data_IF_618528175929
#
_entry.id   IF_618528175929
#
_cell.length_a   1.000
_cell.length_b   1.000
_cell.length_c   1.000
_cell.angle_alpha   90.00
_cell.angle_beta   90.00
_cell.angle_gamma   90.00
#
_symmetry.space_group_name_H-M   'P 1'
#
loop_
_entity.id
_entity.type
_entity.pdbx_description
1 polymer ?
#
# COMPACT_ATOMS: atom_id res chain seq x y z
N UNK A 1 -28.56 -9.03 0.75
CA UNK A 1 -28.70 -10.39 0.62
C UNK A 1 -27.15 -10.79 1.18
N UNK A 2 -27.38 -12.29 2.31
CA UNK A 2 -26.19 -12.15 3.05
C UNK A 2 -25.38 -13.12 2.27
N UNK A 3 -23.82 -13.02 2.34
CA UNK A 3 -23.00 -14.17 1.85
C UNK A 3 -22.29 -14.08 3.36
N UNK A 4 -22.06 -15.38 3.78
CA UNK A 4 -21.28 -15.88 4.63
C UNK A 4 -20.51 -17.16 3.98
N UNK A 5 -18.59 -16.88 4.21
CA UNK A 5 -18.06 -17.59 3.56
C UNK A 5 -16.81 -17.35 5.00
N UNK A 6 -17.51 -18.68 5.26
CA UNK A 6 -16.08 -18.93 6.74
C UNK A 6 -14.80 -18.95 6.01
N UNK A 7 -13.80 -18.22 6.62
CA UNK A 7 -12.33 -18.49 6.42
C UNK A 7 -11.81 -18.20 7.86
N UNK A 8 -10.71 -19.04 8.49
CA UNK A 8 -10.40 -18.96 9.83
C UNK A 8 -9.21 -17.94 9.76
N UNK A 9 -9.42 -17.31 11.04
CA UNK A 9 -8.47 -16.34 11.57
C UNK A 9 -7.48 -15.42 10.48
N UNK A 10 -7.82 -14.08 10.60
CA UNK A 10 -6.39 -13.41 11.10
C UNK A 10 -7.08 -11.58 11.31
N UNK A 11 -6.92 -11.10 12.84
CA UNK A 11 -7.38 -10.12 12.47
C UNK A 11 -8.09 -9.20 11.55
N UNK A 12 -9.31 -8.63 11.78
CA UNK A 12 -9.99 -7.75 10.96
C UNK A 12 -9.95 -6.29 11.53
N UNK A 13 -8.68 -5.89 10.89
CA UNK A 13 -8.65 -3.78 10.98
C UNK A 13 -9.53 -3.75 10.06
N UNK A 14 -10.55 -3.12 10.20
CA UNK A 14 -11.96 -2.18 10.05
C UNK A 14 -11.09 -1.08 9.68
N UNK A 15 -10.12 -1.13 8.34
CA UNK A 15 -10.34 0.75 8.14
C UNK A 15 -11.20 1.82 8.36
N UNK A 16 -11.59 2.17 9.09
CA UNK A 16 -12.42 3.61 9.50
C UNK A 16 -11.44 4.48 8.94
N UNK A 17 -11.29 4.94 7.84
CA UNK A 17 -10.73 6.22 7.40
C UNK A 17 -11.75 7.48 7.72
N UNK A 18 -11.30 7.28 9.17
CA UNK A 18 -11.71 8.73 9.58
C UNK A 18 -10.19 9.34 9.35
N UNK A 19 -11.11 10.59 8.50
CA UNK A 19 -9.73 11.69 8.49
C UNK A 19 -9.91 12.34 10.24
N UNK A 20 -8.85 11.42 10.69
CA UNK A 20 -8.37 11.82 12.29
C UNK A 20 -6.69 11.86 12.20
N UNK A 21 -6.72 12.69 13.04
CA UNK A 21 -5.58 12.76 13.44
C UNK A 21 -5.38 11.97 14.66
N UNK A 22 -4.26 10.43 14.02
CA UNK A 22 -3.62 9.65 15.06
C UNK A 22 -2.85 10.37 15.99
N UNK A 23 -3.07 10.42 17.16
CA UNK A 23 -1.85 10.53 18.61
C UNK A 23 -1.57 9.47 18.73
N UNK A 24 -0.41 9.35 19.15
CA UNK A 24 0.49 8.16 19.59
C UNK A 24 1.63 8.75 20.66
N UNK A 25 1.98 8.37 21.46
CA UNK A 25 3.20 8.40 22.38
C UNK A 25 4.26 7.15 21.48
N UNK A 26 5.59 7.91 21.37
CA UNK A 26 6.96 7.47 21.54
C UNK A 26 8.02 7.41 22.54
N UNK A 27 8.91 6.02 22.63
CA UNK A 27 9.59 6.47 23.77
C UNK A 27 11.15 6.30 22.68
N UNK A 28 11.76 7.55 23.20
CA UNK A 28 13.13 7.41 22.47
C UNK A 28 14.03 7.39 23.41
N UNK A 29 15.34 6.97 23.24
CA UNK A 29 16.55 7.06 23.85
C UNK A 29 16.30 8.46 23.66
N UNK A 30 17.50 9.05 24.90
CA UNK A 30 18.25 10.09 25.11
C UNK A 30 18.62 11.18 24.18
N UNK A 31 19.88 10.07 23.56
CA UNK A 31 20.44 10.83 22.50
C UNK A 31 19.20 10.87 20.96
N UNK A 32 18.81 10.08 21.01
CA UNK A 32 17.53 10.26 19.55
C UNK A 32 17.00 11.71 20.32
N UNK A 33 16.50 11.59 21.37
CA UNK A 33 16.00 12.78 21.71
C UNK A 33 16.57 14.10 21.83
N UNK A 34 17.84 13.67 21.77
CA UNK A 34 18.74 15.39 22.00
C UNK A 34 18.61 15.91 20.45
N UNK A 35 19.03 14.81 19.58
CA UNK A 35 19.07 14.62 17.99
C UNK A 35 18.27 15.34 17.80
N UNK A 36 16.65 14.86 17.35
CA UNK A 36 15.43 15.31 17.63
C UNK A 36 15.45 17.09 18.01
N UNK A 37 15.90 17.33 19.03
CA UNK A 37 15.88 19.01 19.44
C UNK A 37 17.01 19.82 18.63
N UNK A 38 18.20 19.38 18.36
CA UNK A 38 18.92 19.94 17.76
C UNK A 38 18.76 20.16 16.30
N UNK A 39 18.15 19.39 15.86
CA UNK A 39 17.43 19.51 14.41
C UNK A 39 16.60 20.29 13.98
N UNK A 40 15.60 20.27 15.19
CA UNK A 40 14.25 21.01 14.92
C UNK A 40 14.74 22.61 15.36
N UNK A 41 15.97 22.95 16.13
CA UNK A 41 16.77 24.34 16.02
C UNK A 41 16.67 24.56 14.88
N UNK A 42 17.59 23.72 13.96
CA UNK A 42 18.63 23.88 13.15
C UNK A 42 17.41 24.25 11.86
N UNK A 43 16.08 23.23 11.34
CA UNK A 43 15.37 23.51 10.49
C UNK A 43 14.16 24.41 10.74
N UNK A 44 13.87 25.02 11.87
CA UNK A 44 12.78 25.50 12.33
C UNK A 44 11.41 25.02 12.69
N UNK A 45 11.56 23.32 12.49
CA UNK A 45 10.55 22.71 12.20
C UNK A 45 10.45 22.33 13.63
N UNK A 46 8.80 22.11 14.24
CA UNK A 46 8.45 21.09 15.44
C UNK A 46 9.39 19.74 15.74
N UNK A 47 9.76 19.23 16.68
CA UNK A 47 10.00 17.79 16.58
C UNK A 47 8.98 17.05 16.40
N UNK A 48 7.65 17.32 16.43
CA UNK A 48 6.85 16.26 15.76
C UNK A 48 6.37 16.38 14.50
N UNK A 49 6.85 17.49 13.65
CA UNK A 49 6.92 17.78 12.32
C UNK A 49 7.78 16.95 11.40
N UNK A 50 8.99 17.10 12.12
CA UNK A 50 10.65 16.10 11.75
C UNK A 50 9.96 14.86 12.19
N UNK A 51 9.21 14.44 12.99
CA UNK A 51 8.92 12.83 13.26
C UNK A 51 8.00 12.51 12.36
N UNK A 52 7.01 13.41 12.03
CA UNK A 52 5.45 12.81 10.77
C UNK A 52 6.57 13.07 9.69
N UNK A 53 7.63 13.65 9.46
CA UNK A 53 8.55 13.45 8.11
C UNK A 53 8.95 12.49 8.06
N UNK A 54 10.04 12.27 8.62
CA UNK A 54 10.77 10.78 8.70
C UNK A 54 9.92 9.58 8.72
N UNK A 55 8.90 9.53 9.27
CA UNK A 55 7.78 8.57 9.57
C UNK A 55 7.40 8.56 7.72
N UNK A 56 6.73 9.37 6.75
CA UNK A 56 6.65 9.41 6.04
C UNK A 56 7.61 9.35 4.65
N UNK A 57 8.74 9.43 5.08
CA UNK A 57 9.94 8.88 4.07
C UNK A 57 9.93 8.37 3.81
N UNK A 58 10.24 7.61 5.70
CA UNK A 58 10.31 5.89 5.63
C UNK A 58 9.83 5.16 5.10
N UNK A 59 8.35 5.46 5.26
CA UNK A 59 7.37 4.74 4.78
C UNK A 59 7.28 4.65 3.18
N UNK A 60 7.37 5.69 2.38
CA UNK A 60 7.54 5.99 0.99
C UNK A 60 8.68 5.17 0.55
N UNK A 61 9.67 4.62 0.83
CA UNK A 61 10.74 3.74 0.46
C UNK A 61 10.22 2.20 0.46
N UNK A 62 9.26 2.03 1.54
CA UNK A 62 8.71 0.79 2.11
C UNK A 62 7.27 0.38 1.27
N UNK A 63 6.66 1.26 1.06
CA UNK A 63 5.36 1.23 0.36
C UNK A 63 4.88 1.36 -0.94
N UNK A 64 5.92 0.88 -1.81
CA UNK A 64 5.98 0.71 -3.23
C UNK A 64 5.78 -0.63 -3.16
N UNK A 65 4.12 -0.78 -3.23
CA UNK A 65 3.41 -2.39 -4.20
C UNK A 65 4.26 -2.34 -5.27
N UNK A 66 5.45 -3.04 -5.55
CA UNK A 66 5.77 -3.06 -6.99
C UNK A 66 5.79 -4.81 -7.04
N UNK A 67 5.54 -4.93 -8.03
CA UNK A 67 5.19 -6.57 -8.33
C UNK A 67 7.29 -7.07 -8.39
N UNK A 68 7.19 -8.07 -7.49
CA UNK A 68 8.48 -8.56 -7.54
C UNK A 68 9.08 -8.60 -9.53
N UNK A 69 10.80 -7.99 -9.23
CA UNK A 69 11.41 -7.87 -10.37
C UNK A 69 11.33 -8.77 -11.65
N UNK A 70 10.98 -10.21 -10.91
CA UNK A 70 10.40 -11.38 -11.87
C UNK A 70 9.16 -11.34 -12.52
N UNK A 71 8.53 -10.44 -11.80
CA UNK A 71 7.11 -10.52 -12.60
C UNK A 71 7.63 -9.56 -13.57
N UNK A 72 8.23 -8.42 -13.03
CA UNK A 72 7.88 -6.86 -14.02
C UNK A 72 8.85 -7.08 -15.48
N UNK A 73 9.48 -8.18 -15.38
CA UNK A 73 10.72 -8.34 -16.26
C UNK A 73 10.62 -9.89 -16.97
N UNK A 74 8.97 -10.11 -16.84
CA UNK A 74 8.65 -11.23 -17.33
C UNK A 74 8.60 -10.77 -18.59
N UNK A 75 8.68 -11.50 -19.82
CA UNK A 75 8.44 -11.48 -21.62
C UNK A 75 6.87 -12.13 -21.80
N UNK A 76 6.59 -12.92 -21.15
CA UNK A 76 5.55 -13.68 -21.70
C UNK A 76 6.66 -15.31 -22.43
N UNK A 77 5.75 -16.42 -22.57
CA UNK A 77 6.67 -17.46 -23.04
C UNK A 77 6.71 -17.63 -24.18
N UNK A 78 7.78 -17.48 -24.84
CA UNK A 78 8.19 -17.96 -26.31
C UNK A 78 7.31 -18.44 -26.93
N UNK A 79 7.10 -19.82 -26.81
CA UNK A 79 6.10 -20.95 -27.46
C UNK A 79 4.69 -20.61 -27.60
N UNK A 80 4.24 -19.87 -26.53
CA UNK A 80 3.10 -19.42 -26.45
C UNK A 80 2.44 -18.35 -27.33
N UNK A 81 1.25 -18.47 -27.74
CA UNK A 81 0.40 -17.46 -28.68
C UNK A 81 0.20 -16.46 -28.03
N UNK A 82 0.56 -15.23 -28.72
CA UNK A 82 -0.11 -14.24 -28.13
C UNK A 82 -1.17 -14.03 -27.11
N UNK A 83 -1.86 -13.60 -26.28
CA UNK A 83 -3.16 -13.39 -25.21
C UNK A 83 -4.48 -13.04 -25.97
N UNK A 84 -3.76 -12.19 -26.96
CA UNK A 84 -4.88 -11.65 -28.12
C UNK A 84 -5.32 -12.37 -29.37
N UNK A 85 -4.23 -13.41 -29.49
CA UNK A 85 -4.50 -14.44 -30.37
C UNK A 85 -5.65 -14.98 -30.74
N UNK A 86 -6.43 -15.22 -29.81
CA UNK A 86 -8.20 -15.98 -29.72
C UNK A 86 -9.00 -14.87 -29.78
N UNK A 87 -8.63 -14.09 -30.19
CA UNK A 87 -9.72 -13.05 -29.35
C UNK A 87 -11.20 -12.98 -30.79
N UNK A 88 -10.66 -13.57 -31.73
CA UNK A 88 -11.77 -13.73 -32.95
C UNK A 88 -12.23 -14.81 -32.78
N UNK A 89 -12.20 -15.56 -32.20
CA UNK A 89 -12.80 -16.78 -31.82
C UNK A 89 -14.11 -16.65 -30.38
N UNK A 90 -13.81 -15.73 -30.16
CA UNK A 90 -15.08 -15.22 -28.63
C UNK A 90 -16.34 -15.15 -29.49
N UNK A 91 -17.43 -15.96 -28.96
CA UNK A 91 -18.44 -15.88 -28.83
C UNK A 91 -18.77 -14.28 -28.61
N UNK A 92 -20.23 -13.76 -29.38
CA UNK A 92 -20.64 -12.74 -29.02
C UNK A 92 -21.25 -12.35 -27.38
N UNK A 93 -21.34 -11.29 -26.61
CA UNK A 93 -21.60 -11.67 -25.33
C UNK A 93 -23.44 -12.08 -25.77
N UNK A 94 -23.96 -12.93 -24.82
CA UNK A 94 -25.09 -12.87 -24.63
C UNK A 94 -25.87 -11.82 -24.34
N UNK A 95 -27.15 -12.00 -24.95
CA UNK A 95 -28.16 -10.58 -24.93
C UNK A 95 -28.50 -10.31 -23.26
N UNK A 96 -28.03 -9.51 -22.82
CA UNK A 96 -28.18 -9.25 -21.12
C UNK A 96 -29.95 -9.64 -21.02
N UNK A 97 -29.75 -10.70 -20.04
CA UNK A 97 -31.73 -10.98 -19.89
C UNK A 97 -32.43 -9.68 -19.07
N UNK A 98 -31.49 -8.54 -18.59
CA UNK A 98 -31.51 -7.60 -17.73
C UNK A 98 -31.25 -6.20 -18.19
N UNK A 99 -30.90 -5.93 -19.61
CA UNK A 99 -30.89 -4.71 -20.22
C UNK A 99 -32.04 -3.85 -20.87
#
# INVERSE_FOLDING_TARGET
MVFVLRARITYQYVIKISEGVVHFNIYVDDQTGEQLKRVAGQTGLTRNALIRQALREWLATRDQPRWPDIVMEFKGVEDLPTFESYRDELLPPRQDPLA
#
